data_IF_433742865520
#
_entry.id   IF_433742865520
#
_cell.length_a   1.000
_cell.length_b   1.000
_cell.length_c   1.000
_cell.angle_alpha   90.00
_cell.angle_beta   90.00
_cell.angle_gamma   90.00
#
_symmetry.space_group_name_H-M   'P 1'
#
loop_
_entity.id
_entity.type
_entity.pdbx_description
1 polymer ?
#
# COMPACT_ATOMS: atom_id res chain seq x y z
N UNK A 1 -13.48 -29.09 13.15
CA UNK A 1 -13.16 -27.65 12.13
C UNK A 1 -12.65 -26.82 13.13
N UNK A 2 -11.57 -26.11 13.25
CA UNK A 2 -11.82 -25.07 14.24
C UNK A 2 -10.26 -24.19 13.72
N UNK A 3 -9.96 -24.21 12.38
CA UNK A 3 -8.75 -24.27 12.07
C UNK A 3 -8.82 -22.76 11.01
N UNK A 4 -9.84 -22.23 10.91
CA UNK A 4 -9.75 -21.29 9.48
C UNK A 4 -10.24 -19.81 10.08
N UNK A 5 -10.66 -19.59 11.56
CA UNK A 5 -11.23 -18.47 12.09
C UNK A 5 -9.26 -18.00 12.75
N UNK A 6 -8.92 -18.72 13.29
CA UNK A 6 -7.69 -18.53 14.27
C UNK A 6 -6.62 -17.98 12.92
N UNK A 7 -6.47 -18.87 12.04
CA UNK A 7 -6.17 -18.26 11.02
C UNK A 7 -5.92 -16.73 10.30
N UNK A 8 -6.73 -16.54 10.11
CA UNK A 8 -7.23 -15.23 9.39
C UNK A 8 -7.18 -14.05 10.46
N UNK A 9 -7.26 -14.59 11.75
CA UNK A 9 -7.22 -13.35 12.64
C UNK A 9 -5.82 -12.87 12.72
N UNK A 10 -4.90 -13.82 12.91
CA UNK A 10 -3.10 -13.62 12.94
C UNK A 10 -2.79 -13.06 11.62
N UNK A 11 -3.41 -13.16 10.42
CA UNK A 11 -2.72 -12.93 9.25
C UNK A 11 -3.48 -11.51 9.11
N UNK A 12 -4.49 -11.08 9.60
CA UNK A 12 -5.52 -9.80 9.54
C UNK A 12 -3.98 -8.82 10.78
N UNK A 13 -3.81 -9.05 11.61
CA UNK A 13 -2.94 -8.82 12.87
C UNK A 13 -1.49 -7.99 12.31
N UNK A 14 -0.91 -9.12 11.41
CA UNK A 14 -0.16 -9.20 10.50
C UNK A 14 0.14 -8.23 9.47
N UNK A 15 -0.93 -8.48 8.84
CA UNK A 15 -1.24 -7.27 7.95
C UNK A 15 -1.53 -5.65 8.47
N UNK A 16 -1.82 -5.65 9.53
CA UNK A 16 -2.04 -4.34 10.31
C UNK A 16 -0.40 -3.74 10.71
N UNK A 17 0.12 -4.59 11.76
CA UNK A 17 1.48 -4.43 11.86
C UNK A 17 2.54 -3.63 10.86
N UNK A 18 1.89 -4.72 9.54
CA UNK A 18 3.04 -4.07 8.63
C UNK A 18 2.52 -3.16 7.67
N UNK A 19 1.43 -2.98 7.03
CA UNK A 19 0.71 -1.46 6.56
C UNK A 19 1.23 -0.55 8.01
N UNK A 20 1.43 -0.30 9.35
CA UNK A 20 1.64 0.68 10.12
C UNK A 20 3.16 0.65 10.14
N UNK A 21 3.41 0.09 10.09
CA UNK A 21 5.47 0.27 9.82
C UNK A 21 5.71 0.92 8.30
N UNK A 22 5.15 0.19 7.02
CA UNK A 22 5.25 1.26 5.90
C UNK A 22 4.15 2.56 5.94
N UNK A 23 3.31 2.78 6.42
CA UNK A 23 3.10 4.25 6.66
C UNK A 23 3.69 5.56 7.51
N UNK A 24 4.78 4.73 8.74
CA UNK A 24 5.41 5.31 9.28
C UNK A 24 7.11 5.95 8.42
N UNK A 25 7.15 4.90 7.72
CA UNK A 25 8.41 4.88 7.02
C UNK A 25 8.04 5.94 5.80
N UNK A 26 6.90 5.73 5.41
CA UNK A 26 6.71 6.93 3.78
C UNK A 26 6.15 8.16 4.65
N UNK A 27 5.71 8.28 5.70
CA UNK A 27 5.92 9.51 6.40
C UNK A 27 6.73 10.31 6.87
N UNK A 28 8.14 9.13 7.49
CA UNK A 28 9.18 9.98 7.67
C UNK A 28 9.78 10.38 6.32
N UNK A 29 9.90 9.37 4.97
CA UNK A 29 10.68 10.19 3.74
C UNK A 29 9.58 11.31 2.63
N UNK A 30 8.35 11.41 3.47
CA UNK A 30 8.09 12.58 2.70
C UNK A 30 8.00 13.52 3.77
N UNK A 31 8.34 13.59 4.71
CA UNK A 31 8.53 14.87 6.03
C UNK A 31 9.64 14.91 5.70
N UNK A 32 10.67 14.48 5.72
CA UNK A 32 12.34 14.70 5.30
C UNK A 32 12.69 15.56 4.31
N UNK A 33 11.35 15.10 3.62
CA UNK A 33 12.02 15.62 1.91
C UNK A 33 12.03 14.89 0.97
N UNK A 34 12.92 13.96 1.28
CA UNK A 34 13.09 12.38 0.38
C UNK A 34 12.10 12.24 -0.75
N UNK A 35 11.13 12.38 -0.40
CA UNK A 35 9.66 12.34 -1.46
C UNK A 35 8.37 13.17 -1.27
N UNK A 36 8.30 13.69 -2.47
CA UNK A 36 7.82 14.50 -2.67
C UNK A 36 6.45 14.18 -3.52
N UNK A 37 6.30 13.01 -4.32
CA UNK A 37 5.03 12.19 -4.61
C UNK A 37 4.84 10.93 -4.42
N UNK A 38 3.81 10.60 -4.28
CA UNK A 38 3.24 8.92 -3.94
C UNK A 38 2.29 8.64 -4.62
N UNK A 39 2.80 7.48 -5.31
CA UNK A 39 1.46 6.99 -5.94
C UNK A 39 1.40 5.10 -5.27
N UNK A 40 0.38 4.96 -4.34
CA UNK A 40 0.12 3.62 -3.74
C UNK A 40 -0.62 2.60 -4.75
N UNK A 41 -0.29 1.71 -4.76
CA UNK A 41 -0.55 0.19 -5.86
C UNK A 41 -0.81 -1.10 -4.62
N UNK A 42 -1.84 -1.38 -4.32
CA UNK A 42 -2.01 -2.33 -3.71
C UNK A 42 -3.76 -3.18 -3.83
N UNK A 43 -3.79 -4.34 -3.30
CA UNK A 43 -4.70 -4.88 -3.13
C UNK A 43 -6.18 -3.85 -2.66
N UNK A 44 -7.17 -4.08 -3.03
CA UNK A 44 -8.29 -2.88 -2.61
C UNK A 44 -8.58 -3.18 -1.11
N UNK A 45 -7.93 -3.97 -0.24
CA UNK A 45 -8.12 -4.61 1.19
C UNK A 45 -7.38 -3.79 1.94
N UNK A 46 -5.86 -3.67 1.39
CA UNK A 46 -4.23 -3.35 1.80
C UNK A 46 -5.07 -1.85 1.79
N UNK A 47 -5.47 -1.34 1.26
CA UNK A 47 -5.64 0.12 0.73
C UNK A 47 -6.90 0.65 1.69
N UNK A 48 -7.31 0.09 1.92
CA UNK A 48 -9.07 0.04 2.84
C UNK A 48 -7.50 0.52 4.23
N UNK A 49 -7.20 -0.62 4.28
CA UNK A 49 -6.40 -0.84 5.69
C UNK A 49 -5.55 0.55 6.15
N UNK A 50 -4.33 0.91 5.06
CA UNK A 50 -3.41 1.84 5.43
C UNK A 50 -4.23 3.15 5.43
N UNK A 51 -5.35 3.83 5.05
CA UNK A 51 -5.71 4.99 4.87
C UNK A 51 -5.90 5.32 6.20
N UNK A 52 -5.62 4.80 6.98
CA UNK A 52 -5.99 5.10 8.51
C UNK A 52 -5.02 5.38 9.19
N UNK A 53 -3.99 4.93 8.72
CA UNK A 53 -2.39 5.43 9.20
C UNK A 53 -1.84 6.60 8.60
N UNK A 54 -2.66 7.18 7.17
CA UNK A 54 -2.18 8.45 6.64
C UNK A 54 -1.89 9.29 7.39
N UNK A 55 -0.72 10.29 7.25
CA UNK A 55 -0.86 11.29 7.96
C UNK A 55 -1.03 12.47 6.90
N UNK A 56 -1.36 13.74 7.22
CA UNK A 56 -2.01 14.89 6.45
C UNK A 56 -0.36 15.10 5.56
N UNK A 57 0.63 14.57 5.48
CA UNK A 57 1.92 14.95 4.73
C UNK A 57 1.62 14.23 3.87
N UNK A 58 1.66 12.56 4.00
CA UNK A 58 1.75 11.57 3.48
C UNK A 58 0.48 12.27 2.41
N UNK A 59 -0.98 12.33 2.99
CA UNK A 59 -2.19 12.54 1.93
C UNK A 59 -2.02 13.50 1.20
N UNK A 60 -0.92 15.01 1.21
CA UNK A 60 -0.74 15.95 0.35
C UNK A 60 0.46 15.01 -0.95
N UNK A 61 1.06 14.45 -0.28
CA UNK A 61 2.12 13.57 -1.50
C UNK A 61 1.48 12.35 -1.82
N UNK A 62 0.39 12.11 -1.45
CA UNK A 62 -0.21 10.88 -2.45
C UNK A 62 -1.04 11.65 -3.56
N UNK A 63 -0.42 10.88 -4.98
CA UNK A 63 -0.99 11.72 -6.28
C UNK A 63 -2.03 10.55 -6.67
N UNK A 64 -2.04 9.26 -6.69
CA UNK A 64 -3.12 8.39 -6.42
C UNK A 64 -3.27 7.11 -6.07
N UNK A 65 -4.39 6.43 -5.41
CA UNK A 65 -3.90 5.18 -5.63
C UNK A 65 -4.68 4.20 -6.54
N UNK A 66 -4.19 3.01 -6.76
CA UNK A 66 -4.57 2.01 -7.94
C UNK A 66 -4.46 0.58 -6.82
N UNK A 67 -6.10 0.53 -6.73
CA UNK A 67 -6.47 -0.97 -6.66
C UNK A 67 -6.06 -1.94 -7.48
N UNK A 68 -5.23 -2.65 -7.90
CA UNK A 68 -5.27 -4.07 -8.37
C UNK A 68 -4.48 -4.97 -7.32
N UNK A 69 -4.50 -5.97 -7.42
CA UNK A 69 -3.97 -7.53 -6.55
C UNK A 69 -2.87 -7.55 -7.99
N UNK A 70 -1.58 -7.07 -7.73
CA UNK A 70 -0.51 -7.57 -8.95
C UNK A 70 0.60 -8.40 -8.39
N UNK A 71 0.09 -8.94 -7.01
CA UNK A 71 1.01 -9.77 -6.76
C UNK A 71 1.30 -11.36 -7.17
N UNK A 72 0.52 -11.80 -7.60
CA UNK A 72 0.23 -12.92 -8.53
C UNK A 72 1.37 -12.83 -9.65
N UNK A 73 2.05 -11.64 -9.89
CA UNK A 73 2.11 -11.04 -11.23
C UNK A 73 4.21 -11.04 -11.50
N UNK A 74 4.86 -11.58 -12.20
CA UNK A 74 6.07 -11.52 -11.81
C UNK A 74 6.17 -9.78 -12.34
N UNK A 75 7.32 -9.24 -11.86
CA UNK A 75 7.84 -8.33 -11.65
C UNK A 75 7.63 -6.80 -13.28
N UNK A 76 8.44 -7.87 -13.94
CA UNK A 76 7.93 -7.04 -15.52
C UNK A 76 6.75 -6.96 -16.16
N UNK A 77 5.86 -7.53 -15.80
CA UNK A 77 4.39 -7.30 -16.00
C UNK A 77 3.75 -6.59 -14.88
N UNK A 78 4.40 -5.90 -13.56
CA UNK A 78 3.71 -4.87 -12.83
C UNK A 78 4.35 -3.66 -13.74
N UNK A 79 5.53 -3.62 -14.07
CA UNK A 79 5.67 -2.53 -14.85
C UNK A 79 5.23 -1.93 -15.78
N UNK A 80 4.68 -2.94 -16.91
CA UNK A 80 3.81 -2.92 -18.08
C UNK A 80 2.19 -2.49 -17.45
N UNK A 81 2.31 -3.16 -16.52
CA UNK A 81 0.11 -2.37 -16.20
C UNK A 81 0.24 -1.13 -15.28
N UNK A 82 1.56 -0.53 -14.74
CA UNK A 82 1.77 0.34 -14.27
C UNK A 82 1.76 1.38 -15.42
N UNK A 83 2.52 1.05 -16.15
CA UNK A 83 2.63 2.26 -17.60
C UNK A 83 1.39 2.22 -18.38
N UNK A 84 0.83 1.14 -18.51
CA UNK A 84 -0.76 1.12 -18.99
C UNK A 84 -1.72 1.67 -17.77
N UNK A 85 -2.04 1.62 -16.96
CA UNK A 85 -2.66 2.18 -15.92
C UNK A 85 -3.06 3.93 -15.45
N UNK A 86 -1.81 4.33 -16.75
CA UNK A 86 -1.41 5.74 -16.42
C UNK A 86 -0.77 6.32 -15.20
N UNK A 87 -0.46 5.67 -14.30
CA UNK A 87 0.15 6.18 -12.70
C UNK A 87 2.09 6.45 -13.16
N UNK A 88 2.26 6.43 -14.45
CA UNK A 88 3.32 7.54 -14.62
C UNK A 88 3.18 8.59 -15.48
N UNK A 89 1.84 9.57 -15.11
CA UNK A 89 1.64 10.98 -15.82
C UNK A 89 1.32 11.68 -14.69
#
# INVERSE_FOLDING_TARGET
MRSSAEQTDWHDEAERAFLRSLAGRLDAAVSSGETTALTMVASPRALGMIRADYSDVMRKALRAEVGKDLVKLPVYEIEKQLLLSGAAK
#
